data_IF_599176776032
#
_entry.id   IF_599176776032
#
_cell.length_a   1.000
_cell.length_b   1.000
_cell.length_c   1.000
_cell.angle_alpha   90.00
_cell.angle_beta   90.00
_cell.angle_gamma   90.00
#
_symmetry.space_group_name_H-M   'P 1'
#
loop_
_entity.id
_entity.type
_entity.pdbx_description
1 polymer ?
#
# COMPACT_ATOMS: atom_id res chain seq x y z
N UNK A 1 11.59 6.90 13.13
CA UNK A 1 10.72 7.72 13.25
C UNK A 1 10.37 8.98 12.43
N UNK A 2 11.35 9.11 11.41
CA UNK A 2 11.35 10.00 10.81
C UNK A 2 10.94 10.22 9.17
N UNK A 3 11.13 8.83 8.55
CA UNK A 3 10.29 9.06 7.59
C UNK A 3 8.82 8.89 7.01
N UNK A 4 8.00 8.03 8.10
CA UNK A 4 6.50 8.40 7.87
C UNK A 4 6.23 9.51 8.70
N UNK A 5 7.37 11.00 8.56
CA UNK A 5 6.53 12.10 9.69
C UNK A 5 5.24 12.86 8.41
N UNK A 6 4.40 12.96 8.81
CA UNK A 6 3.64 13.58 7.63
C UNK A 6 3.68 14.56 6.76
N UNK A 7 4.81 15.79 7.24
CA UNK A 7 4.82 17.15 6.83
C UNK A 7 6.11 16.57 5.95
N UNK A 8 7.19 15.26 5.72
CA UNK A 8 8.11 15.33 5.10
C UNK A 8 8.05 14.54 3.69
N UNK A 9 7.35 13.08 4.23
CA UNK A 9 7.27 12.21 3.27
C UNK A 9 5.55 11.09 3.25
N UNK A 10 5.24 11.86 4.51
CA UNK A 10 4.05 10.64 4.74
C UNK A 10 2.99 11.39 3.92
N UNK A 11 3.17 12.79 3.48
CA UNK A 11 2.16 13.51 2.67
C UNK A 11 1.62 12.80 1.00
N UNK A 12 2.86 11.75 0.82
CA UNK A 12 2.66 10.92 0.09
C UNK A 12 1.80 9.73 -0.07
N UNK A 13 1.96 9.35 1.29
CA UNK A 13 1.47 7.86 1.56
C UNK A 13 0.37 8.24 2.49
N UNK A 14 -0.68 9.28 2.48
CA UNK A 14 -1.54 10.04 2.75
C UNK A 14 -1.50 8.86 4.81
N UNK A 15 -0.23 9.37 5.06
CA UNK A 15 0.12 8.52 6.40
C UNK A 15 -1.13 9.31 7.63
N UNK A 16 -1.97 9.91 7.25
CA UNK A 16 -3.02 10.77 8.23
C UNK A 16 -4.02 9.59 8.80
N UNK A 17 -4.01 8.71 7.12
CA UNK A 17 -5.04 7.50 7.50
C UNK A 17 -4.99 6.57 8.16
N UNK A 18 -6.15 6.10 8.69
CA UNK A 18 -6.32 4.59 9.98
C UNK A 18 -5.72 3.71 9.22
N UNK A 19 -4.91 2.53 8.87
CA UNK A 19 -4.90 1.31 7.77
C UNK A 19 -6.15 0.45 7.34
N UNK A 20 -7.60 0.23 7.78
CA UNK A 20 -8.59 0.01 7.38
C UNK A 20 -9.06 0.91 6.55
N UNK A 21 -8.93 2.41 6.43
CA UNK A 21 -9.45 3.62 5.71
C UNK A 21 -8.74 3.54 4.76
N UNK A 22 -7.21 3.20 4.72
CA UNK A 22 -6.03 3.39 3.48
C UNK A 22 -6.87 2.14 2.11
N UNK A 23 -7.07 0.73 2.70
CA UNK A 23 -7.52 -0.08 2.04
C UNK A 23 -8.72 0.40 1.60
N UNK A 24 -9.90 0.59 1.73
CA UNK A 24 -10.70 1.34 1.73
C UNK A 24 -10.77 2.51 0.31
N UNK A 25 -9.86 2.75 0.94
CA UNK A 25 -9.65 4.11 -0.52
C UNK A 25 -8.59 3.42 -1.57
N UNK A 26 -7.59 2.11 -1.35
CA UNK A 26 -7.19 1.31 -2.26
C UNK A 26 -7.97 0.49 -3.06
N UNK A 27 -9.28 0.06 -2.57
CA UNK A 27 -10.05 -0.68 -3.37
C UNK A 27 -11.08 0.10 -4.15
N UNK A 28 -10.90 1.62 -4.07
CA UNK A 28 -12.18 1.95 -4.62
C UNK A 28 -12.45 1.63 -5.95
N UNK A 29 -13.28 1.85 -6.70
CA UNK A 29 -13.48 1.45 -8.32
C UNK A 29 -13.61 2.41 -8.90
N UNK A 30 -13.03 3.91 -8.67
CA UNK A 30 -12.86 4.87 -9.47
C UNK A 30 -11.24 5.43 -9.47
N UNK A 31 -10.94 5.86 -10.93
CA UNK A 31 -9.27 6.39 -11.21
C UNK A 31 -9.59 7.24 -11.22
N UNK A 32 -8.07 7.65 -10.42
CA UNK A 32 -7.62 8.71 -9.60
C UNK A 32 -7.22 9.70 -10.68
N UNK A 33 -7.04 9.50 -11.92
CA UNK A 33 -6.36 10.23 -13.13
C UNK A 33 -7.68 11.42 -13.31
N UNK A 34 -8.97 10.52 -13.36
CA UNK A 34 -9.71 11.66 -13.99
C UNK A 34 -9.82 12.76 -13.00
N UNK A 35 -9.43 14.23 -13.67
CA UNK A 35 -9.94 15.32 -13.24
C UNK A 35 -11.39 15.52 -13.76
N UNK A 36 -12.29 15.12 -12.93
CA UNK A 36 -13.48 16.01 -13.41
C UNK A 36 -14.91 15.18 -12.94
N UNK A 37 -14.46 14.64 -11.87
CA UNK A 37 -15.33 13.78 -10.93
C UNK A 37 -16.18 14.95 -10.04
N UNK A 38 -17.35 15.31 -10.08
CA UNK A 38 -18.28 16.00 -9.63
C UNK A 38 -18.77 15.59 -7.68
N UNK A 39 -18.16 14.36 -7.41
CA UNK A 39 -18.12 13.51 -6.10
C UNK A 39 -17.17 14.32 -5.31
N UNK A 40 -17.97 15.01 -4.19
CA UNK A 40 -17.07 15.53 -2.82
C UNK A 40 -16.24 14.16 -2.20
N UNK A 41 -16.94 13.22 -2.06
CA UNK A 41 -15.95 12.14 -1.47
C UNK A 41 -14.67 11.81 -2.55
N UNK A 42 -14.97 11.44 -3.64
CA UNK A 42 -13.73 11.46 -4.66
C UNK A 42 -12.64 12.28 -4.87
N UNK A 43 -13.09 13.68 -4.80
CA UNK A 43 -11.95 14.50 -4.19
C UNK A 43 -11.51 14.32 -2.90
N UNK A 44 -12.05 14.42 -2.05
CA UNK A 44 -10.91 14.14 -0.85
C UNK A 44 -9.99 12.78 -0.61
N UNK A 45 -10.57 12.08 -1.57
CA UNK A 45 -9.90 10.66 -1.39
C UNK A 45 -8.49 10.90 -2.50
N UNK A 46 -8.70 11.56 -3.59
CA UNK A 46 -7.98 12.02 -4.30
C UNK A 46 -6.70 13.65 -3.96
N UNK A 47 -6.72 13.95 -2.53
CA UNK A 47 -6.26 15.18 -2.12
C UNK A 47 -5.27 14.52 -0.99
N UNK A 48 -5.75 13.09 -0.56
CA UNK A 48 -5.21 12.44 0.21
C UNK A 48 -3.88 11.56 -0.60
N UNK A 49 -4.22 11.71 -2.04
CA UNK A 49 -2.94 10.85 -2.87
C UNK A 49 -2.47 11.67 -3.15
N UNK A 50 -2.60 13.09 -3.87
CA UNK A 50 -2.26 13.96 -4.16
C UNK A 50 -1.95 15.34 -4.27
N UNK A 51 -0.58 15.57 -4.43
CA UNK A 51 0.30 16.64 -3.86
C UNK A 51 0.15 17.54 -5.07
N UNK A 52 -0.17 18.92 -5.00
CA UNK A 52 -0.19 19.92 -6.39
C UNK A 52 1.32 20.04 -7.00
N UNK A 53 2.49 19.30 -7.00
CA UNK A 53 3.39 19.29 -7.78
C UNK A 53 3.51 17.88 -8.12
N UNK A 54 3.15 17.02 -7.60
CA UNK A 54 3.68 15.76 -8.90
C UNK A 54 2.44 14.82 -8.74
N UNK A 55 2.00 14.20 -10.10
CA UNK A 55 1.17 12.96 -10.49
C UNK A 55 1.14 11.79 -9.95
N UNK A 56 -0.45 11.66 -9.54
CA UNK A 56 -0.43 10.38 -8.66
C UNK A 56 0.10 9.08 -8.89
N UNK A 57 0.43 8.98 -10.11
CA UNK A 57 1.58 7.66 -10.12
C UNK A 57 2.91 7.63 -9.45
N UNK A 58 3.38 9.07 -9.57
CA UNK A 58 4.61 9.53 -9.13
C UNK A 58 4.49 9.64 -7.10
N UNK A 59 3.42 9.67 -6.60
CA UNK A 59 3.22 9.51 -5.16
C UNK A 59 2.93 8.03 -4.93
N UNK A 60 2.38 7.32 -5.62
CA UNK A 60 2.24 5.65 -5.44
C UNK A 60 3.06 4.96 -5.27
N UNK A 61 4.23 5.54 -6.38
CA UNK A 61 5.92 4.99 -6.80
C UNK A 61 6.69 5.46 -5.08
N UNK A 62 6.24 6.61 -5.27
CA UNK A 62 7.28 6.94 -3.50
C UNK A 62 6.54 6.27 -2.43
N UNK A 63 4.91 5.56 -2.40
CA UNK A 63 4.78 5.44 -1.28
C UNK A 63 5.09 4.33 -1.31
N UNK A 64 5.45 2.81 -2.62
CA UNK A 64 5.66 1.56 -2.10
C UNK A 64 6.94 2.20 -1.67
N UNK A 65 8.08 2.79 -2.59
CA UNK A 65 9.49 2.52 -1.93
C UNK A 65 10.05 2.97 -1.17
N UNK A 66 9.02 3.99 -0.54
CA UNK A 66 9.12 4.29 1.49
C UNK A 66 9.03 2.99 2.28
N UNK A 67 7.78 2.53 1.75
CA UNK A 67 7.52 1.18 2.80
C UNK A 67 8.29 0.48 2.90
N UNK A 68 8.91 -0.41 1.07
CA UNK A 68 9.72 -0.97 0.79
C UNK A 68 11.30 -0.81 1.54
N UNK A 69 11.40 0.95 1.82
CA UNK A 69 12.86 1.36 2.14
C UNK A 69 12.32 0.68 3.70
N UNK A 70 11.23 1.20 4.28
CA UNK A 70 11.33 1.16 5.71
C UNK A 70 11.42 -0.61 6.37
N UNK A 71 10.58 -1.46 5.30
CA UNK A 71 10.25 -2.67 5.58
C UNK A 71 11.89 -3.28 6.03
N UNK A 72 12.86 -2.90 4.51
CA UNK A 72 14.28 -3.38 4.28
C UNK A 72 14.82 -2.83 5.87
N UNK A 73 14.79 -1.71 5.96
CA UNK A 73 15.80 -1.08 7.42
C UNK A 73 15.14 -1.76 8.72
N UNK A 74 14.00 -1.93 8.67
CA UNK A 74 13.32 -2.56 9.73
C UNK A 74 14.17 -4.10 10.09
N UNK A 75 13.94 -4.59 8.79
CA UNK A 75 14.50 -5.88 8.77
C UNK A 75 15.74 -6.29 9.26
N UNK A 76 16.41 -5.41 9.03
CA UNK A 76 17.90 -5.25 8.92
C UNK A 76 18.19 -4.81 10.52
N UNK A 77 17.22 -4.27 11.18
CA UNK A 77 17.47 -3.81 12.61
C UNK A 77 17.39 -4.91 13.68
N UNK A 78 16.27 -5.54 13.16
CA UNK A 78 15.46 -6.77 14.01
C UNK A 78 16.27 -7.99 13.71
N UNK A 79 16.91 -8.10 12.61
CA UNK A 79 18.56 -9.13 12.54
C UNK A 79 19.48 -8.77 13.57
N UNK A 80 20.14 -7.49 13.51
CA UNK A 80 20.47 -7.37 14.39
C UNK A 80 20.61 -7.14 15.93
N UNK A 81 19.31 -7.18 16.20
CA UNK A 81 18.83 -6.98 17.55
C UNK A 81 18.30 -8.58 17.62
N UNK A 82 18.45 -9.72 17.19
CA UNK A 82 18.30 -10.83 17.10
C UNK A 82 19.73 -11.84 17.76
N UNK A 83 20.51 -11.27 16.48
CA UNK A 83 22.18 -12.26 16.73
C UNK A 83 22.46 -11.39 17.79
N UNK A 84 22.08 -10.20 18.84
CA UNK A 84 22.36 -9.91 20.37
C UNK A 84 23.16 -8.50 20.07
N UNK A 85 23.51 -7.80 19.10
CA UNK A 85 24.17 -7.00 18.69
C UNK A 85 23.82 -5.45 20.06
N UNK A 86 22.62 -5.44 19.32
CA UNK A 86 21.81 -4.00 20.28
C UNK A 86 20.96 -5.05 21.19
N UNK A 87 20.97 -4.67 22.77
CA UNK A 87 20.15 -4.76 23.24
C UNK A 87 19.37 -3.62 23.67
N UNK A 88 18.21 -3.59 23.86
CA UNK A 88 17.75 -2.48 23.47
C UNK A 88 16.11 -3.24 24.56
N UNK A 89 15.95 -2.76 25.70
CA UNK A 89 15.40 -3.13 26.77
C UNK A 89 13.70 -2.65 26.86
N UNK A 90 13.73 -1.59 26.32
CA UNK A 90 12.57 -0.60 26.09
C UNK A 90 11.35 -0.79 25.09
N UNK A 91 11.63 -1.94 24.27
CA UNK A 91 10.64 -2.60 22.90
C UNK A 91 10.02 -3.75 23.59
N UNK A 92 10.28 -4.11 24.75
CA UNK A 92 9.74 -6.15 25.50
C UNK A 92 8.42 -5.65 25.84
N UNK A 93 8.27 -4.34 26.64
CA UNK A 93 6.79 -4.46 26.91
C UNK A 93 5.40 -4.15 25.91
N UNK A 94 5.95 -3.82 24.69
CA UNK A 94 4.98 -4.18 22.98
C UNK A 94 4.77 -5.69 23.22
N UNK A 95 5.68 -6.59 23.56
CA UNK A 95 5.64 -7.70 23.27
C UNK A 95 4.91 -9.09 23.49
N UNK A 96 4.41 -8.65 25.41
CA UNK A 96 3.53 -9.28 26.21
C UNK A 96 2.02 -9.28 26.22
N UNK A 97 1.69 -9.33 25.30
CA UNK A 97 -0.14 -9.30 25.00
C UNK A 97 -0.21 -10.06 23.29
N UNK A 98 -0.23 -11.06 23.29
CA UNK A 98 -1.05 -12.06 22.75
C UNK A 98 -0.22 -12.01 21.59
N UNK A 99 0.46 -13.38 21.00
CA UNK A 99 0.94 -14.12 19.49
C UNK A 99 1.19 -13.42 18.48
N UNK A 100 2.46 -14.42 17.81
CA UNK A 100 2.58 -13.69 16.72
C UNK A 100 3.41 -12.38 16.25
N UNK A 101 4.68 -12.32 16.36
CA UNK A 101 5.31 -11.18 15.57
C UNK A 101 5.45 -11.60 14.09
N UNK A 102 4.99 -12.77 13.43
CA UNK A 102 5.09 -12.68 12.15
C UNK A 102 3.78 -11.86 11.97
N UNK A 103 2.69 -11.55 12.67
CA UNK A 103 1.58 -11.16 12.08
C UNK A 103 1.18 -9.85 11.80
N UNK A 104 2.41 -8.57 12.26
CA UNK A 104 2.46 -7.43 11.92
C UNK A 104 3.25 -7.19 10.64
N UNK A 105 4.20 -7.94 9.87
CA UNK A 105 4.58 -8.33 8.65
C UNK A 105 3.65 -8.28 7.75
N UNK A 106 2.83 -8.81 7.83
CA UNK A 106 2.16 -9.60 6.99
C UNK A 106 0.74 -8.20 6.88
N UNK A 107 0.90 -7.34 7.59
CA UNK A 107 -0.20 -6.28 7.80
C UNK A 107 0.75 -5.20 6.66
N UNK A 108 1.84 -5.05 6.78
CA UNK A 108 2.52 -4.03 6.16
C UNK A 108 2.85 -4.68 4.35
N UNK A 109 2.96 -6.00 4.26
CA UNK A 109 3.30 -6.46 3.46
C UNK A 109 1.84 -6.63 2.41
N UNK A 110 0.77 -6.71 3.01
CA UNK A 110 -0.61 -5.91 2.10
C UNK A 110 -0.79 -5.24 1.67
N UNK A 111 -0.36 -4.07 2.10
CA UNK A 111 -0.81 -2.83 2.08
C UNK A 111 0.69 -2.71 0.36
N UNK A 112 1.50 -2.98 0.55
CA UNK A 112 2.53 -2.96 -0.13
C UNK A 112 1.92 -3.49 -1.90
N UNK A 113 1.40 -4.65 -1.22
CA UNK A 113 0.42 -5.21 -2.41
C UNK A 113 -0.94 -4.28 -2.81
N UNK A 114 -0.96 -3.86 -2.15
CA UNK A 114 -2.65 -3.12 -2.44
C UNK A 114 -2.58 -2.27 -3.10
N UNK A 115 -0.84 -1.11 -3.02
CA UNK A 115 -0.56 -0.35 -3.67
C UNK A 115 -0.30 -0.55 -4.98
N UNK A 116 0.81 -1.72 -4.94
CA UNK A 116 1.21 -2.00 -6.13
C UNK A 116 0.30 -2.77 -7.19
N UNK A 117 -0.78 -3.29 -6.70
CA UNK A 117 -1.94 -3.81 -7.76
C UNK A 117 -2.58 -2.22 -8.23
N UNK A 118 -2.55 -1.29 -7.30
CA UNK A 118 -3.46 0.12 -7.62
C UNK A 118 -2.77 0.65 -8.87
N UNK A 119 -1.18 0.53 -8.66
CA UNK A 119 -0.40 1.29 -9.61
C UNK A 119 -0.63 0.57 -10.57
N UNK A 120 -0.28 -1.03 -10.94
CA UNK A 120 -0.69 -1.46 -12.11
C UNK A 120 -2.23 -1.25 -12.87
N UNK A 121 -3.37 -0.95 -11.85
CA UNK A 121 -4.69 -1.03 -12.58
C UNK A 121 -4.77 0.31 -12.76
N UNK A 122 -4.04 1.68 -12.56
CA UNK A 122 -4.38 2.92 -13.01
C UNK A 122 -3.32 3.32 -14.12
N UNK A 123 -2.29 2.81 -14.31
CA UNK A 123 -1.71 2.61 -15.69
C UNK A 123 -2.17 2.09 -16.63
N UNK A 124 -3.06 0.71 -16.02
CA UNK A 124 -3.95 0.02 -17.62
C UNK A 124 -4.88 0.34 -17.50
N UNK A 125 -5.87 0.72 -16.91
CA UNK A 125 -6.66 2.61 -17.04
C UNK A 125 -6.29 3.50 -18.43
N UNK A 126 -5.01 3.94 -17.84
CA UNK A 126 -4.33 5.47 -18.99
C UNK A 126 -4.18 4.19 -19.92
N UNK A 127 -3.94 3.23 -20.00
CA UNK A 127 -3.18 2.69 -21.15
C UNK A 127 -4.77 2.38 -22.77
N UNK A 128 -5.28 2.15 -21.61
CA UNK A 128 -7.18 1.77 -22.71
C UNK A 128 -8.29 2.40 -21.91
N UNK A 129 -8.61 4.02 -22.58
CA UNK A 129 -9.40 4.97 -22.79
C UNK A 129 -10.75 4.51 -22.31
N UNK A 130 -11.45 3.26 -23.69
CA UNK A 130 -12.36 3.02 -23.67
C UNK A 130 -12.33 1.49 -23.47
N UNK A 131 -11.83 0.64 -22.13
CA UNK A 131 -11.85 -0.54 -21.55
C UNK A 131 -11.18 -1.47 -22.85
N UNK A 132 -11.81 -2.84 -22.62
CA UNK A 132 -11.34 -3.84 -23.43
C UNK A 132 -12.74 -4.21 -24.00
N UNK A 133 -12.38 -4.22 -25.14
CA UNK A 133 -13.67 -4.57 -26.14
C UNK A 133 -13.94 -6.41 -26.18
N UNK A 134 -14.44 -7.04 -25.90
CA UNK A 134 -14.62 -8.87 -25.29
C UNK A 134 -15.85 -8.79 -26.17
N UNK A 135 -16.13 -9.97 -27.08
CA UNK A 135 -16.92 -10.20 -28.35
C UNK A 135 -18.66 -9.12 -27.89
N UNK A 136 -18.08 -8.10 -28.11
CA UNK A 136 -19.34 -7.05 -28.05
C UNK A 136 -19.73 -6.27 -27.21
N UNK A 137 -19.10 -6.85 -26.20
CA UNK A 137 -18.89 -5.72 -24.60
C UNK A 137 -18.14 -4.88 -24.61
N UNK A 138 -18.19 -3.84 -23.67
CA UNK A 138 -17.18 -3.05 -23.29
C UNK A 138 -17.11 -2.86 -22.27
N UNK A 139 -15.93 -3.47 -21.24
CA UNK A 139 -15.47 -3.78 -20.13
C UNK A 139 -14.52 -2.42 -19.77
N UNK A 140 -15.39 -1.64 -18.42
CA UNK A 140 -14.34 -0.72 -17.92
C UNK A 140 -13.26 -1.29 -16.87
N UNK A 141 -12.22 -0.67 -16.98
CA UNK A 141 -11.29 -1.15 -16.01
C UNK A 141 -11.30 -0.73 -14.70
N UNK A 142 -11.26 -1.36 -13.65
CA UNK A 142 -11.59 -0.86 -12.22
C UNK A 142 -10.07 -1.91 -11.61
N UNK A 143 -9.53 -0.09 -11.58
CA UNK A 143 -8.18 -0.14 -11.02
C UNK A 143 -7.91 -0.86 -9.15
N UNK A 144 -9.26 -1.02 -8.65
CA UNK A 144 -9.31 -1.32 -7.57
C UNK A 144 -9.17 -2.82 -7.35
N UNK A 145 -9.89 -3.40 -8.69
CA UNK A 145 -9.75 -4.44 -8.83
C UNK A 145 -8.17 -5.29 -8.80
N UNK A 146 -7.69 -5.01 -9.38
CA UNK A 146 -6.10 -4.77 -9.52
C UNK A 146 -5.21 -5.02 -8.09
N UNK A 147 -5.61 -4.17 -7.31
CA UNK A 147 -5.28 -3.65 -5.75
C UNK A 147 -5.23 -5.10 -4.63
N UNK A 148 -7.01 -5.63 -4.98
CA UNK A 148 -7.02 -6.88 -4.15
C UNK A 148 -6.31 -7.99 -4.87
N UNK A 149 -6.27 -8.24 -6.05
CA UNK A 149 -5.30 -9.34 -6.36
C UNK A 149 -4.18 -9.27 -6.01
N UNK A 150 -3.20 -8.32 -6.17
CA UNK A 150 -2.11 -7.83 -5.16
C UNK A 150 -1.69 -7.85 -4.06
N UNK A 151 -3.00 -7.38 -3.02
CA UNK A 151 -2.77 -7.80 -1.88
C UNK A 151 -2.55 -9.41 -1.97
N UNK A 152 -3.72 -10.15 -2.52
CA UNK A 152 -4.15 -12.26 -2.23
C UNK A 152 -2.64 -12.57 -3.03
N UNK A 153 -1.99 -11.98 -4.37
CA UNK A 153 -1.04 -12.47 -4.05
C UNK A 153 0.25 -12.68 -3.03
N UNK A 154 0.09 -11.35 -2.45
CA UNK A 154 1.50 -11.03 -1.39
C UNK A 154 1.42 -12.01 -0.62
N UNK A 155 -0.37 -12.07 -0.05
CA UNK A 155 -0.68 -12.87 1.55
C UNK A 155 -0.11 -14.33 0.79
N UNK A 156 -0.81 -15.04 0.19
CA UNK A 156 -0.65 -16.53 -0.81
C UNK A 156 1.09 -16.84 -0.63
N UNK A 157 2.26 -15.98 -0.97
CA UNK A 157 3.01 -16.07 -1.40
C UNK A 157 3.88 -16.40 0.18
N UNK A 158 3.66 -15.27 1.52
CA UNK A 158 3.78 -15.65 3.12
C UNK A 158 3.14 -17.09 3.79
N UNK A 159 1.69 -16.82 3.60
CA UNK A 159 1.13 -17.99 4.13
C UNK A 159 1.78 -19.49 3.20
N UNK A 160 2.07 -19.61 2.13
CA UNK A 160 2.69 -20.92 1.54
C UNK A 160 3.83 -21.28 1.97
N UNK A 161 5.20 -20.03 2.25
CA UNK A 161 6.21 -20.34 2.80
C UNK A 161 6.27 -20.65 4.44
N UNK A 162 5.06 -20.89 4.97
CA UNK A 162 4.89 -20.68 6.61
C UNK A 162 4.70 -22.23 6.85
N UNK A 163 3.55 -23.08 5.87
CA UNK A 163 3.55 -23.92 5.37
C UNK A 163 4.29 -25.46 5.46
N UNK A 164 5.50 -24.81 4.96
CA UNK A 164 6.70 -25.51 4.10
C UNK A 164 7.68 -25.64 5.59
N UNK A 165 7.75 -24.86 6.29
CA UNK A 165 8.39 -24.76 7.35
C UNK A 165 8.11 -25.11 9.30
#
# INVERSE_FOLDING_TARGET
MSVSFPPLMGQYMASILSNPQTFKELFSNITWDVHGSNDSNHLIMVKHWSTNHTNIYTNLIITILNTVGLMNVCMQFIYNITNGKIKLKIVLDVHSGIDNTSSKWIICAKYIGAAFGRLIGEIMAACFPGGISFSGYTIPIVPGGYSVVGMAIIIMFFTYKKEKT
#
